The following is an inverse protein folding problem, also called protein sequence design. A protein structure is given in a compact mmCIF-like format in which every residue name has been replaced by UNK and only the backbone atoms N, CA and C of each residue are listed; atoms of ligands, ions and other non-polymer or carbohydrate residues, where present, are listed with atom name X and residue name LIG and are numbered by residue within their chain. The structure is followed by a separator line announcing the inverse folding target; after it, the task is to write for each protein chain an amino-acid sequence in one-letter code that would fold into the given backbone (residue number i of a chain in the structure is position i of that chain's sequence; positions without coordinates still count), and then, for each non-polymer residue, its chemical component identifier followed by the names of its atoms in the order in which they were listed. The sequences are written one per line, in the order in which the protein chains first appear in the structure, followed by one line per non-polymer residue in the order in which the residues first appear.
data_IF_270902952608
#
_entry.id   IF_270902952608
#
_cell.length_a   1.000
_cell.length_b   1.000
_cell.length_c   1.000
_cell.angle_alpha   90.00
_cell.angle_beta   90.00
_cell.angle_gamma   90.00
#
_symmetry.space_group_name_H-M   'P 1'
#
loop_
_entity.id
_entity.type
_entity.pdbx_description
1 polymer ?
#
# COMPACT_ATOMS: atom_id res chain seq x y z
N UNK A 1 18.49 23.97 -25.12
CA UNK A 1 18.54 22.26 -23.60
C UNK A 1 18.45 22.84 -22.56
N UNK A 2 17.70 23.28 -22.03
CA UNK A 2 16.81 24.05 -20.93
C UNK A 2 17.45 23.41 -19.45
N UNK A 3 18.41 24.16 -18.75
CA UNK A 3 19.25 24.13 -17.59
C UNK A 3 18.48 23.69 -16.23
N UNK A 4 17.06 23.90 -16.59
CA UNK A 4 15.67 23.16 -15.66
C UNK A 4 15.99 21.56 -15.44
N UNK A 5 16.18 20.64 -16.77
CA UNK A 5 16.02 19.50 -17.26
C UNK A 5 17.20 18.78 -16.40
N UNK A 6 17.88 19.49 -16.60
CA UNK A 6 19.64 18.55 -16.39
C UNK A 6 19.24 18.76 -14.98
N UNK A 7 18.78 19.53 -13.80
CA UNK A 7 18.73 19.53 -12.29
C UNK A 7 17.78 18.47 -12.00
N UNK A 8 16.83 18.12 -12.87
CA UNK A 8 15.30 17.36 -12.21
C UNK A 8 16.05 15.86 -11.94
N UNK A 9 16.79 15.45 -12.90
CA UNK A 9 17.47 14.04 -12.98
C UNK A 9 18.20 13.68 -11.60
N UNK A 10 18.87 14.58 -11.25
CA UNK A 10 19.92 14.47 -10.31
C UNK A 10 18.90 15.12 -8.79
N UNK A 11 18.28 15.93 -8.84
CA UNK A 11 16.85 15.70 -7.79
C UNK A 11 16.35 13.98 -7.43
N UNK A 12 15.46 13.57 -8.48
CA UNK A 12 15.12 12.32 -8.68
C UNK A 12 15.99 11.45 -8.05
N UNK A 13 17.06 11.37 -8.75
CA UNK A 13 18.64 10.34 -8.00
C UNK A 13 19.06 10.63 -6.47
N UNK A 14 18.76 11.47 -6.14
CA UNK A 14 19.10 11.58 -4.67
C UNK A 14 17.95 11.75 -3.82
N UNK A 15 16.80 11.88 -4.00
CA UNK A 15 15.63 11.05 -3.69
C UNK A 15 15.66 9.98 -3.44
N UNK A 16 15.52 8.94 -5.11
CA UNK A 16 15.53 7.25 -4.81
C UNK A 16 16.79 6.99 -4.02
N UNK A 17 17.90 7.85 -4.04
CA UNK A 17 18.90 7.28 -2.98
C UNK A 17 18.68 7.40 -1.78
N UNK A 18 17.97 7.97 -0.96
CA UNK A 18 17.59 8.41 0.36
C UNK A 18 16.72 7.46 0.45
N UNK A 19 15.60 7.17 0.13
CA UNK A 19 14.54 6.28 0.08
C UNK A 19 14.89 4.85 0.10
N UNK A 20 16.04 4.11 -0.45
CA UNK A 20 16.32 2.94 -0.52
C UNK A 20 17.86 2.98 0.46
N UNK A 21 18.13 4.25 1.34
CA UNK A 21 18.96 3.64 2.32
C UNK A 21 17.99 3.30 3.27
N UNK A 22 16.90 4.09 3.95
CA UNK A 22 15.54 4.18 4.65
C UNK A 22 15.12 2.63 4.27
N UNK A 23 14.91 1.76 3.33
CA UNK A 23 14.10 1.11 3.14
C UNK A 23 15.04 0.06 3.23
N UNK A 24 16.46 -0.20 3.25
CA UNK A 24 17.66 -0.89 3.10
C UNK A 24 17.23 -1.22 5.03
N UNK A 25 17.61 -0.11 5.98
CA UNK A 25 17.20 -0.28 7.28
C UNK A 25 15.73 -0.89 7.76
N UNK A 26 14.87 -0.96 6.91
CA UNK A 26 13.44 -1.49 7.11
C UNK A 26 13.92 -2.80 6.74
N UNK A 27 14.51 -2.95 5.81
CA UNK A 27 14.48 -4.60 5.49
C UNK A 27 15.29 -5.57 6.50
N UNK A 28 16.80 -4.95 7.28
CA UNK A 28 17.54 -4.99 8.32
C UNK A 28 16.25 -5.42 9.47
N UNK A 29 15.42 -4.81 9.69
CA UNK A 29 14.20 -5.44 10.84
C UNK A 29 13.37 -6.46 10.13
N UNK A 30 12.61 -6.08 8.76
CA UNK A 30 12.32 -7.27 8.13
C UNK A 30 12.38 -8.55 7.93
N UNK A 31 13.84 -8.56 8.10
CA UNK A 31 14.88 -10.21 7.63
C UNK A 31 14.34 -10.78 9.30
N UNK A 32 14.35 -9.77 10.24
CA UNK A 32 14.27 -11.03 11.68
C UNK A 32 12.50 -11.63 11.36
N UNK A 33 11.89 -11.21 10.87
CA UNK A 33 10.72 -12.04 10.68
C UNK A 33 10.54 -12.71 9.48
N UNK A 34 11.05 -12.39 8.14
CA UNK A 34 10.89 -12.80 6.89
C UNK A 34 12.32 -13.25 6.71
N UNK A 35 12.93 -14.50 6.96
CA UNK A 35 14.61 -14.76 6.34
C UNK A 35 15.07 -14.45 5.15
N UNK A 36 14.17 -14.56 3.81
CA UNK A 36 13.80 -14.14 2.95
C UNK A 36 14.04 -12.97 2.07
N UNK A 37 14.02 -11.92 3.33
CA UNK A 37 14.42 -10.16 2.76
C UNK A 37 15.90 -9.82 2.88
N UNK A 38 16.06 -9.31 1.53
CA UNK A 38 17.30 -9.51 1.08
C UNK A 38 17.73 -7.95 0.87
N UNK A 39 19.32 -7.19 1.29
CA UNK A 39 19.35 -5.94 1.18
C UNK A 39 19.14 -5.04 -0.11
N UNK A 40 19.25 -5.84 -1.38
CA UNK A 40 18.91 -5.93 -2.83
C UNK A 40 17.52 -5.76 -2.89
N UNK A 41 16.60 -5.45 -2.30
CA UNK A 41 15.39 -5.04 -2.43
C UNK A 41 15.13 -3.74 -1.95
N UNK A 42 16.23 -3.13 -2.01
CA UNK A 42 15.84 -1.91 -0.64
C UNK A 42 15.49 -0.77 -2.49
N UNK A 43 15.56 -1.01 -3.28
CA UNK A 43 15.37 -0.11 -4.57
C UNK A 43 13.84 -0.28 -4.98
N UNK A 44 13.74 -1.67 -5.24
CA UNK A 44 11.97 -1.81 -5.04
C UNK A 44 11.19 -1.40 -4.02
N UNK A 45 11.48 -1.34 -2.92
CA UNK A 45 11.10 -1.10 -1.63
C UNK A 45 10.46 0.83 -1.94
N UNK A 46 12.32 1.33 -2.40
CA UNK A 46 12.05 2.67 -2.52
C UNK A 46 10.92 3.47 -3.70
N UNK A 47 11.03 2.28 -4.78
CA UNK A 47 10.27 2.38 -6.10
C UNK A 47 8.71 2.16 -5.34
N UNK A 48 8.32 1.58 -4.61
CA UNK A 48 7.24 1.45 -4.13
C UNK A 48 6.89 2.32 -3.01
N UNK A 49 7.42 2.61 -2.06
CA UNK A 49 7.44 4.35 -1.14
C UNK A 49 7.01 5.49 -2.23
N UNK A 50 8.08 5.53 -3.13
CA UNK A 50 7.84 6.75 -4.03
C UNK A 50 6.23 6.50 -4.96
N UNK A 51 5.78 5.75 -5.41
CA UNK A 51 4.84 5.44 -5.78
C UNK A 51 3.60 5.59 -5.02
N UNK A 52 3.65 4.74 -3.71
CA UNK A 52 2.32 5.04 -2.81
C UNK A 52 2.04 6.70 -2.24
N UNK A 53 3.54 7.18 -2.27
CA UNK A 53 2.83 8.41 -1.98
C UNK A 53 2.68 9.62 -2.92
N UNK A 54 2.77 9.19 -3.94
CA UNK A 54 1.44 9.85 -5.30
C UNK A 54 0.47 9.26 -4.92
N UNK A 55 0.40 8.16 -4.65
CA UNK A 55 -1.63 7.53 -4.26
C UNK A 55 -1.43 8.25 -2.78
N UNK A 56 -1.15 8.69 -1.66
CA UNK A 56 -1.38 8.72 -0.64
C UNK A 56 -2.40 9.70 -0.83
N UNK A 57 -2.47 10.97 -1.14
CA UNK A 57 -3.38 11.90 -1.23
C UNK A 57 -4.50 11.67 -2.05
N UNK A 58 -4.74 10.67 -2.82
CA UNK A 58 -6.07 10.04 -3.58
C UNK A 58 -6.49 9.19 -2.32
N UNK A 59 -5.77 8.20 -2.03
CA UNK A 59 -6.54 7.13 -0.71
C UNK A 59 -6.97 7.48 0.62
N UNK A 60 -6.42 8.14 1.03
CA UNK A 60 -6.11 9.11 2.26
C UNK A 60 -7.61 10.39 2.16
N UNK A 61 -7.78 11.06 1.15
CA UNK A 61 -8.75 11.62 0.77
C UNK A 61 -10.42 10.96 0.94
N UNK A 62 -10.24 9.73 0.46
CA UNK A 62 -11.16 8.75 -0.32
C UNK A 62 -11.50 8.35 1.26
N UNK A 63 -10.16 7.76 2.08
CA UNK A 63 -10.89 6.79 3.45
C UNK A 63 -10.91 8.08 4.39
N UNK A 64 -10.64 9.37 4.59
CA UNK A 64 -10.96 10.65 4.97
C UNK A 64 -12.57 10.93 4.93
N UNK A 65 -12.84 11.38 3.76
CA UNK A 65 -14.27 11.40 3.19
C UNK A 65 -14.88 10.16 4.05
N UNK A 66 -14.82 9.53 4.19
CA UNK A 66 -15.81 7.63 3.93
C UNK A 66 -15.85 8.25 6.05
N UNK A 67 -14.83 8.53 6.45
CA UNK A 67 -15.10 8.16 7.97
C UNK A 67 -16.14 9.87 8.11
N UNK A 68 -15.57 10.50 7.92
CA UNK A 68 -16.74 11.88 7.70
C UNK A 68 -17.76 11.75 7.46
N UNK A 69 -18.40 11.20 6.22
CA UNK A 69 -19.71 11.13 5.50
C UNK A 69 -20.42 9.83 6.01
N UNK A 70 -19.79 8.71 6.59
CA UNK A 70 -20.31 7.31 6.99
C UNK A 70 -20.35 7.19 8.13
N UNK A 71 -19.23 7.65 9.13
CA UNK A 71 -18.41 7.16 10.50
C UNK A 71 -18.77 8.59 11.66
N UNK A 72 -19.69 9.99 10.64
CA UNK A 72 -19.21 11.14 11.57
C UNK A 72 -18.19 11.23 13.02
N UNK A 73 -16.92 10.77 11.42
CA UNK A 73 -15.26 11.38 12.03
C UNK A 73 -15.02 10.13 13.09
N UNK A 74 -15.85 9.52 13.20
CA UNK A 74 -15.51 8.57 14.50
C UNK A 74 -14.59 7.37 14.13
N UNK A 75 -14.21 7.07 12.86
CA UNK A 75 -13.57 6.21 13.02
C UNK A 75 -12.23 6.38 12.49
N UNK A 76 -11.33 5.52 12.35
CA UNK A 76 -9.35 6.03 12.62
C UNK A 76 -9.09 5.15 11.05
N UNK A 77 -8.26 6.23 10.65
CA UNK A 77 -7.27 5.88 9.73
C UNK A 77 -6.28 6.17 9.96
N UNK A 78 -5.27 5.36 9.16
CA UNK A 78 -3.74 4.88 9.55
C UNK A 78 -3.29 4.72 8.31
N UNK A 79 -1.69 4.45 7.85
CA UNK A 79 -1.04 4.38 7.26
C UNK A 79 0.13 3.61 7.37
N UNK A 80 0.37 2.28 6.97
CA UNK A 80 1.76 1.60 7.42
C UNK A 80 2.39 0.86 6.38
N UNK A 81 3.53 0.47 6.67
CA UNK A 81 5.05 0.41 5.48
C UNK A 81 5.38 -1.19 6.23
N UNK A 82 5.07 -2.25 5.91
CA UNK A 82 4.71 -3.40 6.31
C UNK A 82 5.36 -4.44 4.83
N UNK A 83 5.77 -5.63 5.47
CA UNK A 83 5.90 -7.21 4.85
C UNK A 83 4.97 -8.20 5.17
N UNK A 84 5.05 -9.27 3.91
CA UNK A 84 4.14 -10.16 4.28
C UNK A 84 4.39 -11.21 3.22
N UNK A 85 3.75 -12.51 3.35
CA UNK A 85 4.19 -13.19 2.55
C UNK A 85 2.55 -14.31 2.19
N UNK A 86 2.57 -14.03 0.49
CA UNK A 86 1.78 -14.22 -0.14
C UNK A 86 1.66 -15.72 -0.44
N UNK A 87 0.80 -16.84 -0.34
CA UNK A 87 1.00 -17.96 -1.00
C UNK A 87 0.58 -17.92 -2.52
N UNK A 88 1.27 -18.84 -3.58
CA UNK A 88 1.42 -18.47 -4.96
C UNK A 88 0.56 -19.74 -5.16
N UNK A 89 1.09 -20.81 -4.45
CA UNK A 89 0.85 -22.48 -4.84
C UNK A 89 1.07 -22.60 -3.13
N UNK A 90 0.46 -24.15 -3.41
CA UNK A 90 1.06 -25.23 -2.24
C UNK A 90 2.27 -25.45 -2.32
N UNK A 91 3.13 -24.93 -0.82
CA UNK A 91 4.36 -24.81 -0.13
C UNK A 91 5.15 -23.60 -1.20
N UNK A 92 5.10 -22.61 -1.65
CA UNK A 92 5.77 -21.44 -2.26
C UNK A 92 4.50 -20.13 -1.69
N UNK A 93 5.32 -19.26 -0.82
CA UNK A 93 5.65 -18.40 -0.41
C UNK A 93 5.94 -17.54 -1.11
N UNK A 94 5.54 -16.31 -1.58
CA UNK A 94 6.36 -14.90 -1.83
C UNK A 94 6.18 -13.86 -0.91
N UNK A 95 7.42 -13.15 -0.90
CA UNK A 95 7.43 -11.97 0.12
C UNK A 95 7.20 -10.73 -0.82
N UNK A 96 6.02 -10.20 0.12
CA UNK A 96 5.60 -8.74 -0.48
C UNK A 96 6.25 -7.54 0.31
N UNK A 97 6.29 -6.68 -0.17
CA UNK A 97 6.34 -5.30 0.46
C UNK A 97 5.60 -4.31 0.29
N UNK A 98 4.51 -4.15 1.79
CA UNK A 98 3.10 -3.21 1.49
C UNK A 98 3.11 -2.23 2.22
N UNK A 99 2.87 -0.64 1.35
CA UNK A 99 2.25 0.36 1.71
C UNK A 99 0.42 0.20 2.07
N UNK A 100 0.03 0.03 3.37
CA UNK A 100 -0.91 0.20 3.40
C UNK A 100 -1.71 0.99 4.28
N UNK A 101 -3.27 1.20 3.80
CA UNK A 101 -4.07 2.39 4.21
C UNK A 101 -5.27 1.74 4.39
N UNK A 102 -5.69 2.13 5.96
CA UNK A 102 -6.58 1.33 6.72
C UNK A 102 -7.69 2.53 7.42
N UNK A 103 -9.09 2.03 7.03
CA UNK A 103 -10.37 2.78 7.93
C UNK A 103 -11.10 1.74 8.47
N UNK A 104 -10.78 1.55 9.95
CA UNK A 104 -11.27 1.21 10.91
C UNK A 104 -12.66 1.70 11.68
N UNK A 105 -13.59 1.01 12.10
CA UNK A 105 -14.31 1.81 13.15
C UNK A 105 -15.30 0.55 13.52
N UNK A 106 -16.23 1.16 14.63
CA UNK A 106 -16.89 0.08 15.73
C UNK A 106 -15.99 -0.75 16.79
N UNK A 107 -14.79 0.31 17.08
CA UNK A 107 -13.62 -0.05 17.99
C UNK A 107 -12.73 -1.19 16.86
N UNK A 108 -12.33 -1.11 16.16
CA UNK A 108 -11.54 -1.59 15.07
C UNK A 108 -12.21 -2.84 15.00
N UNK A 109 -13.10 -3.35 15.43
CA UNK A 109 -13.63 -4.75 14.79
C UNK A 109 -13.96 -4.83 13.08
N UNK A 110 -14.20 -3.49 12.69
CA UNK A 110 -14.51 -3.81 11.19
C UNK A 110 -13.63 -2.47 10.27
N UNK A 111 -13.49 -2.72 9.41
CA UNK A 111 -12.32 -2.30 8.45
C UNK A 111 -12.38 -2.43 6.74
N UNK A 112 -11.69 -0.95 6.58
CA UNK A 112 -11.18 -1.39 4.65
C UNK A 112 -10.14 -1.31 5.03
N UNK A 113 -9.50 -2.14 3.84
CA UNK A 113 -7.61 -2.14 4.37
C UNK A 113 -7.65 -1.54 2.69
N UNK A 114 -6.91 -0.80 2.46
CA UNK A 114 -6.40 -0.31 0.63
C UNK A 114 -4.83 -1.03 1.00
N UNK A 115 -3.70 -1.70 0.08
CA UNK A 115 -2.85 -2.81 -0.08
C UNK A 115 -2.30 -1.70 -1.32
N UNK A 116 -1.08 -1.31 -1.37
CA UNK A 116 -0.14 -1.01 -2.49
C UNK A 116 1.10 -1.83 -2.22
N UNK A 117 1.57 -3.17 -3.31
CA UNK A 117 2.11 -3.86 -3.04
C UNK A 117 3.20 -4.24 -3.38
N UNK A 118 4.39 -4.23 -3.76
CA UNK A 118 5.34 -4.94 -4.80
C UNK A 118 6.12 -6.34 -3.98
N UNK A 119 6.49 -7.11 -5.36
CA UNK A 119 7.01 -8.05 -5.65
C UNK A 119 8.56 -7.79 -5.51
N UNK A 120 9.40 -8.06 -4.89
CA UNK A 120 10.92 -7.46 -5.16
C UNK A 120 12.05 -7.92 -6.18
N UNK A 121 11.79 -8.94 -6.84
CA UNK A 121 12.33 -9.60 -7.78
C UNK A 121 11.81 -9.47 -8.97
N UNK A 122 10.29 -9.20 -9.52
CA UNK A 122 10.19 -8.52 -10.34
C UNK A 122 9.70 -7.30 -10.61
N UNK A 123 9.79 -6.90 -9.55
CA UNK A 123 9.31 -5.14 -9.21
C UNK A 123 7.90 -5.08 -9.68
N UNK A 124 6.52 -6.61 -9.22
CA UNK A 124 5.80 -6.52 -9.57
C UNK A 124 4.99 -5.85 -8.75
N UNK A 125 4.13 -4.62 -9.04
CA UNK A 125 3.17 -4.01 -8.67
C UNK A 125 1.66 -4.19 -8.18
N UNK A 126 1.18 -4.71 -7.48
CA UNK A 126 -0.22 -5.00 -6.88
C UNK A 126 -1.32 -4.02 -5.85
N UNK A 127 -2.40 -3.37 -6.43
CA UNK A 127 -3.19 -2.57 -5.98
C UNK A 127 -4.31 -3.65 -5.33
N UNK A 128 -4.79 -3.49 -4.06
CA UNK A 128 -5.77 -4.31 -3.68
C UNK A 128 -6.89 -3.67 -2.60
N UNK A 129 -8.09 -3.80 -2.51
CA UNK A 129 -8.88 -3.17 -1.39
C UNK A 129 -9.44 -4.75 -1.14
N UNK A 130 -9.01 -4.98 0.81
CA UNK A 130 -9.66 -5.95 1.79
C UNK A 130 -10.37 -5.65 2.97
N UNK A 131 -11.14 -6.30 3.57
CA UNK A 131 -12.09 -6.51 4.37
C UNK A 131 -11.36 -6.97 5.67
N UNK A 132 -11.67 -6.27 6.97
CA UNK A 132 -11.03 -6.40 7.76
C UNK A 132 -11.87 -8.10 8.47
N UNK A 133 -12.83 -8.35 8.03
CA UNK A 133 -13.79 -9.38 9.00
C UNK A 133 -14.15 -10.32 7.68
N UNK A 134 -14.29 -9.23 6.51
CA UNK A 134 -15.06 -10.51 5.35
C UNK A 134 -13.29 -10.96 4.78
N UNK A 135 -13.55 -12.30 4.52
CA UNK A 135 -12.24 -13.09 3.62
C UNK A 135 -12.29 -12.86 2.42
N UNK A 136 -11.46 -12.08 1.55
CA UNK A 136 -11.53 -11.64 0.19
C UNK A 136 -10.87 -10.19 0.04
N UNK A 137 -10.78 -10.04 -1.10
CA UNK A 137 -10.15 -8.41 -1.79
C UNK A 137 -10.12 -8.91 -2.92
N UNK A 138 -10.57 -7.26 -3.71
CA UNK A 138 -10.66 -6.85 -5.11
C UNK A 138 -9.27 -6.18 -5.53
N UNK A 139 -9.00 -6.87 -6.60
CA UNK A 139 -7.84 -6.53 -6.89
C UNK A 139 -8.08 -4.81 -7.76
N UNK A 140 -7.28 -3.57 -7.89
CA UNK A 140 -7.22 -2.57 -8.84
C UNK A 140 -6.13 -2.36 -9.29
N UNK A 141 -6.90 -2.40 -10.58
CA UNK A 141 -5.36 -1.73 -11.53
C UNK A 141 -4.87 -0.66 -10.96
N UNK A 142 -3.55 -0.71 -11.21
CA UNK A 142 -2.46 0.42 -11.24
C UNK A 142 -2.01 0.39 -12.94
N UNK A 143 -1.68 1.75 -13.01
CA UNK A 143 -1.83 3.21 -12.92
C UNK A 143 -3.38 2.59 -12.24
N UNK A 144 -4.03 3.73 -11.52
CA UNK A 144 -5.24 4.04 -10.78
C UNK A 144 -6.19 5.16 -11.79
N UNK A 145 -7.01 4.75 -12.63
CA UNK A 145 -7.97 5.30 -13.32
C UNK A 145 -9.26 5.86 -12.71
N UNK A 146 -9.92 6.83 -13.11
CA UNK A 146 -10.48 7.71 -12.36
C UNK A 146 -11.90 6.94 -11.47
N UNK A 147 -12.77 6.86 -10.91
CA UNK A 147 -13.75 6.70 -10.45
C UNK A 147 -13.45 4.72 -9.82
N UNK A 148 -12.13 3.99 -10.45
CA UNK A 148 -11.97 2.45 -10.08
C UNK A 148 -11.89 2.38 -8.47
N UNK A 149 -11.26 3.47 -7.65
CA UNK A 149 -11.06 3.40 -5.91
C UNK A 149 -12.46 3.62 -5.63
N UNK A 150 -12.84 4.38 -6.03
CA UNK A 150 -14.48 4.96 -4.94
C UNK A 150 -15.40 3.94 -5.34
N UNK A 151 -15.17 2.85 -6.72
CA UNK A 151 -16.16 1.77 -6.59
C UNK A 151 -16.19 0.32 -5.87
N UNK A 152 -14.38 0.30 -5.73
CA UNK A 152 -14.15 -0.48 -5.00
C UNK A 152 -13.78 -0.83 -3.37
N UNK A 153 -14.11 0.81 -2.95
CA UNK A 153 -14.00 1.06 -1.36
C UNK A 153 -15.79 0.78 -0.69
N UNK A 154 -16.09 1.71 -2.39
CA UNK A 154 -18.11 1.39 -1.65
C UNK A 154 -18.52 -0.14 -2.07
N UNK A 155 -17.76 -0.61 -2.86
CA UNK A 155 -17.61 -2.51 -2.65
C UNK A 155 -17.57 -2.83 -1.00
N UNK A 156 -16.21 -2.62 -0.86
CA UNK A 156 -15.70 -3.35 0.67
C UNK A 156 -16.62 -2.82 1.34
N UNK A 157 -16.71 -1.41 1.45
CA UNK A 157 -17.79 -1.04 2.94
C UNK A 157 -19.09 -2.23 2.72
N UNK A 158 -19.84 -2.11 1.52
CA UNK A 158 -20.96 -2.78 1.68
C UNK A 158 -20.88 -4.18 1.90
N UNK A 159 -19.48 -5.20 1.48
CA UNK A 159 -19.44 -6.23 2.16
C UNK A 159 -19.29 -6.26 3.88
N UNK A 160 -18.80 -5.19 4.26
CA UNK A 160 -18.37 -4.90 5.79
C UNK A 160 -19.19 -4.87 6.38
N UNK A 161 -20.22 -4.42 5.80
CA UNK A 161 -21.86 -4.04 6.75
C UNK A 161 -23.09 -4.92 6.65
N UNK A 162 -22.84 -5.57 5.59
CA UNK A 162 -23.56 -7.26 5.49
C UNK A 162 -23.52 -8.41 5.94
N UNK A 163 -22.11 -8.84 6.63
CA UNK A 163 -21.69 -9.70 7.63
C UNK A 163 -21.82 -9.49 9.00
N UNK A 164 -23.33 -8.49 9.20
CA UNK A 164 -23.94 -8.53 10.48
C UNK A 164 -25.18 -9.21 10.22
#
# INVERSE_FOLDING_TARGET
MDSHESETWILQTKELLSKAYEARDFIERAAESFPTAIPTHAIAIARLWQRAEALDEVIATHLVTMNDQLFDGKGEVDATRGASLRSLMVGEELLMYDCTWTLSWNRNTRGIIVKFSIEPEMESLHLRIENLTVAGGQDIRYPLYEDQLADGLAKAYVLEILDD
#
